data_IF_217930238977
#
_entry.id   IF_217930238977
#
_cell.length_a   1.000
_cell.length_b   1.000
_cell.length_c   1.000
_cell.angle_alpha   90.00
_cell.angle_beta   90.00
_cell.angle_gamma   90.00
#
_symmetry.space_group_name_H-M   'P 1'
#
loop_
_entity.id
_entity.type
_entity.pdbx_description
1 polymer ?
#
# COMPACT_ATOMS: atom_id res chain seq x y z
N UNK A 1 24.70 -35.11 9.13
CA UNK A 1 25.74 -33.88 9.37
C UNK A 1 26.94 -34.11 7.84
N UNK A 2 26.88 -32.44 7.30
CA UNK A 2 26.62 -31.46 7.67
C UNK A 2 25.79 -30.39 7.88
N UNK A 3 25.85 -29.60 8.48
CA UNK A 3 24.55 -28.50 8.17
C UNK A 3 24.97 -27.43 7.38
N UNK A 4 24.00 -26.83 6.78
CA UNK A 4 24.09 -25.83 5.73
C UNK A 4 23.81 -24.23 6.63
N UNK A 5 24.75 -23.73 7.61
CA UNK A 5 23.92 -22.43 7.70
C UNK A 5 24.35 -21.22 7.08
N UNK A 6 23.16 -21.23 6.75
CA UNK A 6 23.08 -19.82 6.11
C UNK A 6 23.43 -18.58 6.88
N UNK A 7 24.39 -17.44 6.32
CA UNK A 7 24.93 -17.21 6.63
C UNK A 7 23.90 -15.91 7.85
N UNK A 8 23.43 -15.82 8.98
CA UNK A 8 22.66 -14.41 9.60
C UNK A 8 23.14 -13.09 8.87
N UNK A 9 23.00 -12.51 7.57
CA UNK A 9 22.93 -10.90 7.22
C UNK A 9 23.19 -10.34 8.43
N UNK A 10 24.09 -9.64 8.93
CA UNK A 10 23.91 -8.76 9.43
C UNK A 10 23.36 -7.45 9.15
N UNK A 11 22.16 -6.75 9.46
CA UNK A 11 21.55 -5.54 8.84
C UNK A 11 23.01 -4.64 8.60
N UNK A 12 23.51 -3.94 7.45
CA UNK A 12 24.28 -3.09 7.10
C UNK A 12 24.55 -1.53 8.20
N UNK A 13 25.07 -0.79 8.92
CA UNK A 13 24.81 0.20 9.97
C UNK A 13 24.42 1.17 8.98
N UNK A 14 24.74 1.17 7.62
CA UNK A 14 24.06 2.58 6.91
C UNK A 14 22.93 2.31 6.50
N UNK A 15 22.12 1.19 6.35
CA UNK A 15 20.80 0.91 6.39
C UNK A 15 19.83 1.14 7.58
N UNK A 16 20.57 1.02 9.20
CA UNK A 16 19.70 1.17 10.21
C UNK A 16 20.16 3.08 10.32
N UNK A 17 20.93 3.40 9.62
CA UNK A 17 20.86 4.70 9.70
C UNK A 17 19.79 5.27 8.80
N UNK A 18 19.73 5.18 7.41
CA UNK A 18 18.07 5.32 6.44
C UNK A 18 16.88 5.14 7.38
N UNK A 19 16.93 4.12 8.59
CA UNK A 19 15.43 3.92 8.99
C UNK A 19 15.31 4.51 9.69
N UNK A 20 16.73 4.95 11.07
CA UNK A 20 16.34 6.23 11.75
C UNK A 20 16.43 7.10 11.38
N UNK A 21 16.37 7.52 9.70
CA UNK A 21 16.46 9.15 9.44
C UNK A 21 14.64 9.21 8.69
N UNK A 22 14.13 7.75 7.87
CA UNK A 22 12.78 7.59 7.91
C UNK A 22 11.84 7.76 9.04
N UNK A 23 12.22 7.35 10.29
CA UNK A 23 11.65 7.64 11.58
C UNK A 23 11.75 8.58 12.03
N UNK A 24 12.47 9.61 11.75
CA UNK A 24 13.22 10.90 12.55
C UNK A 24 12.11 11.93 11.62
N UNK A 25 12.07 11.79 10.34
CA UNK A 25 11.22 12.46 9.29
C UNK A 25 9.92 12.20 9.65
N UNK A 26 9.09 11.06 10.38
CA UNK A 26 7.93 11.03 11.06
C UNK A 26 7.61 11.22 12.39
N UNK A 27 8.75 11.76 12.74
CA UNK A 27 8.94 12.33 14.45
C UNK A 27 8.32 13.78 13.81
N UNK A 28 8.84 14.29 12.99
CA UNK A 28 8.58 15.60 12.36
C UNK A 28 7.04 16.11 12.33
N UNK A 29 6.36 15.26 11.47
CA UNK A 29 4.73 15.14 10.89
C UNK A 29 3.84 14.85 12.30
N UNK A 30 4.29 14.00 13.42
CA UNK A 30 3.59 13.91 14.09
C UNK A 30 3.13 12.45 14.22
N UNK A 31 3.94 11.40 13.43
CA UNK A 31 3.24 10.30 13.51
C UNK A 31 4.47 9.14 13.68
N UNK A 32 4.81 9.12 14.13
CA UNK A 32 5.78 7.93 14.81
C UNK A 32 5.42 7.26 16.21
N UNK A 33 4.09 7.59 17.13
CA UNK A 33 3.73 6.55 17.70
C UNK A 33 2.67 5.64 17.28
N UNK A 34 1.98 5.53 15.95
CA UNK A 34 1.76 4.93 15.06
C UNK A 34 2.57 3.37 14.99
N UNK A 35 3.65 3.84 14.37
CA UNK A 35 4.98 2.90 13.70
C UNK A 35 5.28 2.15 15.20
N UNK A 36 5.64 3.25 16.26
CA UNK A 36 5.87 2.40 17.50
C UNK A 36 4.74 1.48 18.17
N UNK A 37 3.38 1.94 18.12
CA UNK A 37 2.47 1.36 18.79
C UNK A 37 2.13 -0.14 18.16
N UNK A 38 2.66 0.01 16.55
CA UNK A 38 2.93 -1.18 16.06
C UNK A 38 3.36 -2.56 16.43
N UNK A 39 4.67 -2.06 16.63
CA UNK A 39 6.37 -2.64 17.12
C UNK A 39 5.46 -3.21 18.76
N UNK A 40 4.80 -2.99 19.75
CA UNK A 40 4.49 -3.60 20.86
C UNK A 40 3.52 -4.93 20.59
N UNK A 41 2.96 -5.32 19.86
CA UNK A 41 1.73 -6.41 19.95
C UNK A 41 2.20 -7.35 19.25
N UNK A 42 3.43 -7.42 18.37
CA UNK A 42 4.08 -8.39 18.21
C UNK A 42 4.85 -9.74 18.83
N UNK A 43 3.83 -11.08 18.63
CA UNK A 43 4.07 -12.49 19.47
C UNK A 43 5.55 -12.72 18.87
N UNK A 44 6.26 -13.77 19.56
CA UNK A 44 7.31 -14.29 19.05
C UNK A 44 6.69 -15.83 19.01
N UNK A 45 6.61 -15.52 17.62
CA UNK A 45 6.46 -17.57 16.72
C UNK A 45 7.36 -17.57 15.91
N UNK A 46 7.52 -19.09 15.49
CA UNK A 46 8.48 -19.69 15.00
C UNK A 46 9.26 -19.23 13.83
N UNK A 47 9.99 -20.19 12.93
CA UNK A 47 11.01 -19.20 12.14
C UNK A 47 10.63 -18.52 11.32
N UNK A 48 10.21 -17.15 10.76
CA UNK A 48 9.22 -16.29 11.24
C UNK A 48 9.20 -16.37 8.89
N UNK A 49 7.64 -16.61 8.27
CA UNK A 49 7.66 -15.77 7.17
C UNK A 49 8.06 -14.29 7.41
N UNK A 50 9.22 -13.47 6.30
CA UNK A 50 9.85 -12.28 6.06
C UNK A 50 8.83 -11.25 6.55
N UNK A 51 9.22 -10.45 7.40
CA UNK A 51 8.65 -9.18 7.94
C UNK A 51 8.75 -7.83 7.33
N UNK A 52 7.50 -7.09 7.65
CA UNK A 52 7.26 -5.87 6.70
C UNK A 52 8.95 -5.09 6.02
N UNK A 53 9.26 -5.13 7.61
CA UNK A 53 10.60 -4.42 7.62
C UNK A 53 11.91 -5.07 7.07
N UNK A 54 11.88 -6.47 7.08
CA UNK A 54 12.72 -6.89 5.95
C UNK A 54 12.46 -6.64 4.70
N UNK A 55 11.14 -6.80 3.87
CA UNK A 55 10.73 -6.38 2.66
C UNK A 55 11.41 -5.00 2.61
N UNK A 56 10.86 -4.01 3.06
CA UNK A 56 11.22 -2.61 3.58
C UNK A 56 12.64 -2.64 2.99
N UNK A 57 13.36 -3.19 4.35
CA UNK A 57 15.12 -2.75 3.98
C UNK A 57 15.48 -3.47 3.18
N UNK A 58 15.19 -4.54 1.51
CA UNK A 58 15.73 -5.67 0.60
C UNK A 58 14.98 -4.27 -0.10
N UNK A 59 14.10 -3.40 -0.45
CA UNK A 59 13.64 -2.76 -1.24
C UNK A 59 13.42 -1.04 -1.75
N UNK A 60 13.81 -1.17 -0.01
CA UNK A 60 14.41 0.66 0.07
C UNK A 60 14.99 1.18 -0.61
N UNK A 61 16.39 0.68 -1.01
CA UNK A 61 17.33 1.16 -2.58
C UNK A 61 16.66 0.42 -4.19
N UNK A 62 15.75 0.11 -3.98
CA UNK A 62 15.34 -0.76 -5.11
C UNK A 62 15.29 0.26 -6.45
N UNK A 63 15.99 -0.64 -7.33
CA UNK A 63 16.25 0.12 -8.60
C UNK A 63 15.80 -1.04 -10.24
N UNK A 64 14.67 -1.56 -9.77
CA UNK A 64 14.28 -2.51 -10.42
C UNK A 64 13.87 -2.25 -12.25
N UNK A 65 13.06 -0.85 -11.79
CA UNK A 65 12.49 -0.04 -12.87
C UNK A 65 13.16 1.14 -13.14
N UNK A 66 12.85 2.11 -14.42
CA UNK A 66 13.06 3.17 -14.34
C UNK A 66 12.55 4.39 -13.32
N UNK A 67 11.23 4.11 -12.55
CA UNK A 67 10.97 4.76 -11.76
C UNK A 67 11.67 5.23 -10.57
N UNK A 68 12.92 4.01 -10.17
CA UNK A 68 13.26 3.84 -8.86
C UNK A 68 14.66 4.74 -9.22
N UNK A 69 14.76 5.18 -10.21
CA UNK A 69 15.96 5.93 -10.61
C UNK A 69 15.51 8.10 -10.46
N UNK A 70 14.52 7.95 -10.62
CA UNK A 70 13.83 9.32 -10.77
C UNK A 70 13.21 9.86 -9.49
N UNK A 71 12.67 8.72 -8.59
CA UNK A 71 11.73 8.99 -7.60
C UNK A 71 12.70 9.81 -6.67
N UNK A 72 12.09 10.53 -5.50
CA UNK A 72 12.52 11.24 -4.43
C UNK A 72 12.76 10.36 -3.01
N UNK A 73 11.78 9.80 -3.01
CA UNK A 73 11.56 8.55 -2.19
C UNK A 73 11.04 6.97 -2.33
N UNK A 74 11.09 6.21 -2.08
CA UNK A 74 10.16 5.26 -1.91
C UNK A 74 8.75 5.07 -1.59
N UNK A 75 8.16 5.35 -1.73
CA UNK A 75 6.23 5.45 -0.98
C UNK A 75 6.16 3.66 -0.68
N UNK A 76 6.77 3.12 0.29
CA UNK A 76 6.39 1.66 0.27
C UNK A 76 4.92 1.16 1.09
N UNK A 77 4.28 1.67 1.57
CA UNK A 77 3.05 1.95 1.88
C UNK A 77 3.07 2.05 3.84
N UNK A 78 1.99 2.29 4.01
CA UNK A 78 1.64 2.70 5.85
C UNK A 78 0.16 1.62 6.53
N UNK A 79 0.54 1.54 7.50
CA UNK A 79 -0.64 1.24 8.45
C UNK A 79 -0.30 -0.03 9.43
N UNK A 80 -1.71 -0.66 9.60
CA UNK A 80 -1.24 -2.17 10.36
C UNK A 80 -0.90 -2.98 9.91
N UNK A 81 -0.54 -3.72 10.91
CA UNK A 81 0.63 -4.54 10.63
C UNK A 81 -1.06 -6.04 10.45
N UNK A 82 -2.08 -5.85 11.03
CA UNK A 82 -2.79 -6.41 10.75
C UNK A 82 -4.33 -5.37 11.11
N UNK A 83 -4.20 -5.43 9.49
CA UNK A 83 -5.09 -4.40 9.11
C UNK A 83 -6.30 -5.37 8.62
N UNK A 84 -7.85 -4.37 9.22
CA UNK A 84 -9.16 -4.45 9.00
C UNK A 84 -9.10 -4.61 7.45
N UNK A 85 -8.48 -3.83 6.46
CA UNK A 85 -8.41 -3.91 5.28
C UNK A 85 -7.50 -3.42 4.44
N UNK A 86 -7.13 -3.55 3.09
CA UNK A 86 -5.84 -3.80 2.64
C UNK A 86 -6.59 -2.29 1.32
N UNK A 87 -5.85 -1.29 1.26
CA UNK A 87 -6.62 -0.06 0.16
C UNK A 87 -5.11 -0.07 -0.53
N UNK A 88 -5.64 0.05 -1.77
CA UNK A 88 -4.12 0.19 -3.06
C UNK A 88 -4.65 0.93 -3.69
N UNK A 89 -3.99 2.00 -4.30
CA UNK A 89 -3.86 2.97 -5.35
C UNK A 89 -2.91 2.77 -6.37
N UNK A 90 -3.18 3.69 -7.28
CA UNK A 90 -1.95 3.55 -8.24
C UNK A 90 -0.42 3.28 -8.09
N UNK A 91 0.14 4.64 -7.71
CA UNK A 91 1.25 4.99 -7.96
C UNK A 91 1.01 6.40 -6.85
N UNK A 92 2.44 6.55 -6.23
CA UNK A 92 2.90 7.72 -5.67
C UNK A 92 2.64 9.10 -6.93
N UNK A 93 1.73 10.47 -5.99
CA UNK A 93 1.68 11.79 -6.56
C UNK A 93 3.03 12.39 -6.08
N UNK A 94 3.23 13.58 -6.70
CA UNK A 94 4.00 14.69 -5.94
C UNK A 94 4.59 14.90 -4.84
N UNK A 95 3.46 15.16 -4.11
CA UNK A 95 3.39 15.30 -2.31
C UNK A 95 3.94 13.91 -2.07
N UNK A 96 4.06 12.89 -2.60
CA UNK A 96 3.76 11.21 -1.50
C UNK A 96 5.34 11.35 -2.14
N UNK A 97 5.76 11.72 -3.44
CA UNK A 97 7.37 11.22 -3.53
C UNK A 97 8.42 12.05 -2.49
N UNK A 98 8.07 13.37 -1.68
CA UNK A 98 9.03 14.19 -1.39
C UNK A 98 8.48 13.74 0.26
N UNK A 99 7.49 12.99 0.98
CA UNK A 99 7.17 12.70 2.03
C UNK A 99 6.83 11.29 2.28
N UNK A 100 7.69 10.44 1.50
CA UNK A 100 7.57 9.23 1.31
C UNK A 100 6.20 8.76 2.16
N UNK A 101 5.26 8.91 1.85
CA UNK A 101 4.04 8.25 2.63
C UNK A 101 2.54 8.17 1.72
N UNK A 102 2.34 7.09 1.54
CA UNK A 102 1.00 6.80 0.95
C UNK A 102 -0.27 8.34 1.02
N UNK A 103 -0.56 8.64 0.20
CA UNK A 103 -1.75 9.22 0.42
C UNK A 103 -1.72 10.62 0.59
N UNK A 104 -1.34 11.36 0.86
CA UNK A 104 -0.65 12.40 1.61
C UNK A 104 -1.25 13.93 0.97
N UNK A 105 -1.81 14.21 -0.32
CA UNK A 105 -2.45 14.89 -1.01
C UNK A 105 -3.64 15.27 -0.32
N UNK A 106 -4.55 15.60 -1.52
CA UNK A 106 -6.02 15.90 -1.69
C UNK A 106 -6.87 14.37 -1.88
N UNK A 107 -6.11 13.77 -2.49
CA UNK A 107 -6.69 12.18 -2.66
C UNK A 107 -6.92 11.90 -1.45
N UNK A 108 -5.39 11.91 -0.85
CA UNK A 108 -5.69 11.26 0.77
C UNK A 108 -6.21 11.69 1.52
N UNK A 109 -6.57 13.24 2.02
CA UNK A 109 -7.68 13.55 2.73
C UNK A 109 -9.17 13.76 2.60
N UNK A 110 -9.22 13.14 1.20
CA UNK A 110 -10.86 12.28 1.27
C UNK A 110 -11.00 11.04 1.27
N UNK A 111 -9.71 10.14 0.74
CA UNK A 111 -9.81 8.75 1.43
C UNK A 111 -9.63 8.59 3.20
N UNK A 112 -9.38 9.47 3.77
CA UNK A 112 -9.28 9.62 5.06
C UNK A 112 -10.46 9.88 6.01
N UNK A 113 -11.53 10.64 4.88
CA UNK A 113 -12.99 10.98 4.66
C UNK A 113 -13.93 9.75 4.68
N UNK A 114 -13.62 8.95 3.51
CA UNK A 114 -14.08 8.17 3.27
C UNK A 114 -14.00 6.78 4.21
N UNK A 115 -12.53 6.54 4.91
CA UNK A 115 -12.19 5.83 5.84
C UNK A 115 -12.91 5.53 7.14
N UNK A 116 -13.40 7.24 7.41
CA UNK A 116 -13.56 7.74 8.35
C UNK A 116 -15.12 7.49 8.53
N UNK A 117 -15.88 7.62 7.40
CA UNK A 117 -17.24 6.80 7.49
C UNK A 117 -17.99 5.69 7.20
N UNK A 118 -16.72 4.67 7.26
CA UNK A 118 -16.97 3.95 7.06
C UNK A 118 -16.63 2.94 8.50
N UNK A 119 -16.17 3.71 9.31
CA UNK A 119 -15.57 3.36 10.81
C UNK A 119 -14.32 2.59 10.76
N UNK A 120 -13.36 3.65 9.88
CA UNK A 120 -12.27 2.91 9.65
C UNK A 120 -10.92 4.36 9.72
N UNK A 121 -9.34 4.01 10.02
CA UNK A 121 -8.89 4.66 9.94
C UNK A 121 -7.81 4.93 9.64
N UNK A 122 -6.28 5.36 9.41
CA UNK A 122 -4.89 4.95 8.75
C UNK A 122 -4.22 4.38 9.71
N UNK A 123 -4.44 4.24 11.16
CA UNK A 123 -4.54 3.20 12.19
C UNK A 123 -4.51 1.85 12.23
N UNK A 124 -5.77 1.67 11.74
CA UNK A 124 -6.57 0.36 11.73
C UNK A 124 -6.44 -0.11 10.14
N UNK A 125 -6.52 0.32 8.85
CA UNK A 125 -5.95 -0.64 7.82
C UNK A 125 -4.54 -0.32 7.38
N UNK A 126 -4.25 -0.78 5.98
CA UNK A 126 -2.77 -0.38 5.57
C UNK A 126 -2.98 0.27 3.87
N UNK A 127 -2.30 1.27 3.93
CA UNK A 127 -2.63 1.53 2.31
C UNK A 127 -1.01 1.53 1.72
N UNK A 128 -1.68 0.96 0.33
CA UNK A 128 -0.80 0.81 -0.31
C UNK A 128 -0.58 1.13 -1.64
N UNK A 129 0.35 1.23 -2.86
CA UNK A 129 -0.11 1.22 -4.36
C UNK A 129 0.60 0.21 -5.15
N UNK A 130 0.17 -0.16 -6.33
CA UNK A 130 0.73 -0.75 -7.39
C UNK A 130 2.38 -0.84 -7.78
N UNK A 131 2.94 0.79 -7.78
CA UNK A 131 4.06 1.22 -8.34
C UNK A 131 4.16 1.64 -6.42
N UNK A 132 5.70 1.82 -6.03
CA UNK A 132 6.20 2.19 -4.62
C UNK A 132 6.88 3.80 -5.04
N UNK A 133 6.99 4.09 -6.59
CA UNK A 133 7.66 5.13 -7.05
C UNK A 133 6.86 6.07 -8.14
N UNK A 134 6.98 6.94 -7.72
CA UNK A 134 6.20 8.19 -8.46
C UNK A 134 5.99 7.83 -10.01
N UNK A 135 5.33 7.70 -10.77
CA UNK A 135 5.61 7.53 -11.98
C UNK A 135 5.43 9.65 -12.91
N UNK A 136 6.60 9.52 -13.65
CA UNK A 136 7.06 11.62 -13.99
C UNK A 136 6.65 11.25 -15.59
N UNK A 137 6.39 12.08 -15.95
CA UNK A 137 6.16 12.55 -17.55
C UNK A 137 7.65 13.03 -18.15
N UNK A 138 8.35 13.64 -17.31
CA UNK A 138 9.30 14.37 -16.99
C UNK A 138 10.76 14.14 -16.05
N UNK A 139 11.34 12.71 -15.59
CA UNK A 139 11.87 12.62 -14.84
C UNK A 139 13.10 13.12 -14.64
N UNK A 140 13.56 13.87 -15.17
CA UNK A 140 14.72 15.05 -15.39
C UNK A 140 14.54 16.23 -14.52
N UNK A 141 13.39 16.51 -14.59
CA UNK A 141 12.40 17.45 -13.55
C UNK A 141 11.61 17.02 -12.42
N UNK A 142 12.00 16.38 -11.73
CA UNK A 142 11.33 15.97 -10.81
C UNK A 142 10.47 16.87 -9.84
N UNK A 143 10.66 18.15 -9.40
CA UNK A 143 10.13 19.48 -9.20
C UNK A 143 9.28 19.80 -9.62
N UNK A 144 8.65 19.28 -10.81
CA UNK A 144 7.94 19.86 -12.02
C UNK A 144 6.36 19.73 -11.06
N UNK A 145 5.56 20.44 -11.32
CA UNK A 145 3.97 20.36 -10.85
C UNK A 145 3.07 19.49 -12.20
N UNK A 146 2.39 18.61 -11.72
CA UNK A 146 1.34 17.95 -13.03
C UNK A 146 2.32 17.20 -13.45
N UNK A 147 3.04 16.62 -13.13
CA UNK A 147 4.13 15.93 -14.20
C UNK A 147 3.65 14.27 -13.51
N UNK A 148 2.40 13.72 -12.99
CA UNK A 148 2.23 11.96 -12.59
C UNK A 148 1.48 11.98 -14.42
N UNK A 149 1.56 10.76 -14.08
CA UNK A 149 1.17 10.09 -15.15
C UNK A 149 0.71 8.72 -14.10
N UNK A 150 -0.12 7.79 -14.99
CA UNK A 150 -0.35 6.45 -14.85
C UNK A 150 1.36 5.76 -15.10
N UNK A 151 1.29 4.51 -14.90
CA UNK A 151 2.48 3.89 -14.49
C UNK A 151 2.13 3.04 -15.59
N UNK A 152 3.19 2.03 -16.25
CA UNK A 152 3.60 1.40 -17.55
C UNK A 152 3.27 -0.06 -16.92
N UNK A 153 2.66 -0.51 -17.76
CA UNK A 153 2.92 -2.20 -17.36
C UNK A 153 4.02 -2.69 -16.93
N UNK A 154 5.31 -2.80 -17.69
CA UNK A 154 6.69 -3.08 -17.61
C UNK A 154 6.66 -2.51 -15.82
N UNK A 155 6.51 -1.31 -15.50
CA UNK A 155 6.83 -1.03 -14.28
C UNK A 155 6.20 -1.17 -13.40
N UNK A 156 4.80 -1.88 -13.04
CA UNK A 156 3.77 -2.22 -12.57
C UNK A 156 4.10 -3.85 -12.37
N UNK A 157 4.61 -4.72 -13.34
CA UNK A 157 5.19 -6.07 -13.25
C UNK A 157 6.52 -5.58 -12.48
N UNK A 158 7.15 -5.25 -12.78
CA UNK A 158 9.01 -4.87 -11.66
C UNK A 158 8.48 -4.52 -10.59
N UNK A 159 7.61 -3.42 -10.17
CA UNK A 159 6.93 -3.48 -8.67
C UNK A 159 5.90 -4.91 -8.07
N UNK A 160 5.54 -5.51 -8.64
CA UNK A 160 4.58 -6.04 -7.90
C UNK A 160 5.34 -7.68 -7.20
N UNK A 161 6.36 -7.67 -6.98
CA UNK A 161 7.10 -8.47 -6.11
C UNK A 161 6.88 -8.28 -4.40
N UNK A 162 6.60 -6.62 -4.53
CA UNK A 162 6.74 -5.60 -3.54
C UNK A 162 5.51 -5.73 -2.66
N UNK A 163 4.37 -5.58 -3.66
CA UNK A 163 2.85 -5.88 -3.15
C UNK A 163 2.17 -6.86 -3.22
N UNK A 164 3.09 -8.18 -3.73
CA UNK A 164 2.14 -9.46 -3.44
C UNK A 164 3.24 -10.00 -2.06
N UNK A 165 4.15 -9.72 -1.58
CA UNK A 165 5.12 -10.19 -0.62
C UNK A 165 4.32 -9.27 0.95
N UNK A 166 3.59 -8.01 0.53
CA UNK A 166 2.49 -7.32 1.28
C UNK A 166 1.40 -7.56 1.50
N UNK A 167 0.80 -8.51 0.81
CA UNK A 167 -0.47 -8.96 0.78
C UNK A 167 -0.12 -10.10 1.56
N UNK A 168 0.68 -10.91 1.36
CA UNK A 168 0.73 -11.94 1.83
C UNK A 168 1.57 -12.08 3.28
N UNK A 169 1.87 -10.90 3.60
CA UNK A 169 2.51 -10.75 5.33
C UNK A 169 1.51 -10.04 5.71
N UNK A 170 1.12 -9.34 5.59
CA UNK A 170 -0.37 -8.36 6.17
C UNK A 170 -1.73 -9.31 6.36
N UNK A 171 -1.73 -10.70 4.88
CA UNK A 171 -2.86 -11.20 5.15
C UNK A 171 -4.31 -10.59 5.23
N UNK A 172 -4.58 -9.87 4.70
CA UNK A 172 -5.79 -8.67 5.31
C UNK A 172 -6.72 -9.14 4.95
N UNK A 173 -8.15 -9.18 5.67
CA UNK A 173 -9.48 -9.50 5.47
C UNK A 173 -9.81 -9.27 4.33
N UNK A 174 -10.00 -8.05 3.36
CA UNK A 174 -10.21 -7.75 2.21
C UNK A 174 -9.58 -6.61 1.78
N UNK A 175 -9.50 -6.79 0.39
CA UNK A 175 -8.71 -5.72 -0.38
C UNK A 175 -9.52 -4.30 -0.92
N UNK A 176 -9.09 -3.94 -1.05
CA UNK A 176 -9.94 -2.47 -1.93
C UNK A 176 -8.99 -1.86 -2.90
N UNK A 177 -9.52 -1.94 -4.57
CA UNK A 177 -8.58 -1.32 -5.19
C UNK A 177 -9.42 -0.27 -5.53
N UNK A 178 -8.47 1.08 -5.44
CA UNK A 178 -9.11 2.35 -5.80
C UNK A 178 -8.22 2.33 -6.95
N UNK A 179 -9.49 2.84 -8.06
CA UNK A 179 -9.62 3.43 -9.31
C UNK A 179 -8.63 2.54 -10.28
N UNK A 180 -9.15 1.94 -11.44
CA UNK A 180 -8.79 1.46 -12.76
C UNK A 180 -7.33 0.81 -12.49
N UNK A 181 -6.51 1.68 -12.87
CA UNK A 181 -4.93 0.82 -12.61
C UNK A 181 -4.56 -0.40 -11.19
N UNK A 182 -5.35 -0.03 -10.21
CA UNK A 182 -5.31 -1.24 -9.26
C UNK A 182 -6.30 -2.01 -9.44
N UNK A 183 -7.67 -2.02 -9.59
CA UNK A 183 -8.56 -3.12 -9.74
C UNK A 183 -8.01 -3.98 -11.25
N UNK A 184 -7.34 -3.17 -12.66
CA UNK A 184 -7.02 -4.42 -13.70
C UNK A 184 -5.84 -4.75 -13.40
N UNK A 185 -4.50 -4.66 -12.57
CA UNK A 185 -3.42 -4.91 -11.93
C UNK A 185 -3.79 -5.83 -11.24
N UNK A 186 -4.86 -5.89 -10.36
CA UNK A 186 -5.30 -6.75 -9.42
C UNK A 186 -5.79 -8.17 -9.96
N UNK A 187 -6.56 -7.56 -10.79
CA UNK A 187 -7.48 -8.70 -11.32
C UNK A 187 -7.49 -9.48 -12.42
N UNK A 188 -6.10 -8.75 -13.10
CA UNK A 188 -5.18 -8.95 -14.56
C UNK A 188 -6.62 -9.36 -15.42
N UNK A 189 -7.00 -8.09 -15.71
CA UNK A 189 -8.34 -7.61 -16.96
C UNK A 189 -8.23 -6.20 -17.43
N UNK A 190 -8.60 -6.47 -18.56
CA UNK A 190 -8.76 -5.12 -19.45
C UNK A 190 -9.61 -4.19 -18.94
N UNK A 191 -11.31 -4.39 -18.29
CA UNK A 191 -11.87 -3.81 -17.90
C UNK A 191 -11.83 -2.47 -17.37
N UNK A 192 -12.72 -1.51 -17.63
CA UNK A 192 -12.89 0.08 -17.38
C UNK A 192 -13.72 -0.18 -16.00
N UNK A 193 -13.08 0.81 -15.20
CA UNK A 193 -13.57 0.69 -14.02
C UNK A 193 -15.05 0.47 -13.27
N UNK A 194 -15.56 1.44 -13.95
CA UNK A 194 -17.25 1.76 -14.04
C UNK A 194 -17.65 -0.01 -14.22
N UNK A 195 -17.27 -1.29 -15.04
CA UNK A 195 -17.96 -2.24 -15.40
C UNK A 195 -17.27 -3.37 -13.72
N UNK A 196 -16.37 -3.18 -13.20
CA UNK A 196 -15.52 -3.58 -12.05
C UNK A 196 -16.45 -3.34 -10.74
N UNK A 197 -16.36 -1.87 -11.00
CA UNK A 197 -16.91 -1.72 -9.08
C UNK A 197 -18.35 -1.99 -9.13
N UNK A 198 -18.60 -1.74 -7.53
CA UNK A 198 -19.85 -2.52 -7.10
C UNK A 198 -19.82 -4.06 -7.01
N UNK A 199 -18.72 -4.59 -7.10
CA UNK A 199 -18.88 -6.20 -6.81
C UNK A 199 -17.65 -6.55 -5.75
N UNK A 200 -17.82 -8.06 -5.71
CA UNK A 200 -16.49 -8.43 -4.62
C UNK A 200 -16.30 -9.46 -5.34
N UNK A 201 -14.73 -9.63 -5.89
CA UNK A 201 -13.89 -10.71 -6.58
C UNK A 201 -13.11 -11.22 -5.46
N UNK A 202 -12.58 -12.58 -5.32
CA UNK A 202 -11.65 -13.35 -5.34
C UNK A 202 -10.24 -12.99 -5.21
N UNK A 203 -9.17 -12.66 -4.28
CA UNK A 203 -7.98 -12.34 -4.77
C UNK A 203 -7.11 -13.20 -3.96
N UNK A 204 -6.24 -14.61 -4.94
CA UNK A 204 -5.93 -15.46 -3.81
C UNK A 204 -4.38 -14.84 -3.78
N UNK A 205 -4.11 -14.95 -1.94
CA UNK A 205 -2.59 -14.83 -2.00
C UNK A 205 -2.00 -15.86 -2.06
N UNK A 206 -1.26 -15.81 -2.76
CA UNK A 206 0.50 -16.75 -3.22
C UNK A 206 0.71 -17.62 -2.22
N UNK A 207 1.03 -18.94 -2.46
CA UNK A 207 1.64 -19.55 -1.60
C UNK A 207 1.12 -20.13 0.01
N UNK A 208 -0.52 -19.33 0.09
CA UNK A 208 -0.85 -19.46 0.81
C UNK A 208 -2.19 -20.26 0.95
N UNK A 209 -2.76 -20.85 -0.11
CA UNK A 209 -4.33 -21.41 -0.32
C UNK A 209 -5.58 -20.78 -0.46
N UNK A 210 -5.06 -19.35 0.61
CA UNK A 210 -6.12 -18.67 0.33
C UNK A 210 -6.56 -17.51 -0.53
N UNK A 211 -8.11 -17.06 -0.35
CA UNK A 211 -8.83 -16.14 -1.40
C UNK A 211 -9.17 -15.06 -0.20
N UNK A 212 -9.21 -13.87 -0.36
CA UNK A 212 -9.94 -12.68 0.30
C UNK A 212 -10.57 -12.29 -1.03
N UNK A 213 -11.41 -11.02 -0.11
CA UNK A 213 -12.26 -10.62 -0.92
C UNK A 213 -11.61 -9.54 -1.81
N UNK A 214 -11.98 -8.81 -3.15
CA UNK A 214 -11.42 -7.67 -3.42
C UNK A 214 -12.80 -7.02 -3.57
N UNK A 215 -12.80 -5.72 -4.01
CA UNK A 215 -13.48 -4.66 -3.87
C UNK A 215 -12.40 -3.85 -5.20
N UNK A 216 -12.96 -3.74 -6.34
CA UNK A 216 -12.89 -2.18 -6.57
C UNK A 216 -13.86 -1.50 -6.31
N UNK A 217 -13.23 0.15 -6.42
CA UNK A 217 -14.07 1.42 -6.60
C UNK A 217 -13.29 2.48 -7.13
N UNK A 218 -13.66 3.82 -7.18
CA UNK A 218 -13.22 4.45 -7.79
C UNK A 218 -11.75 5.26 -7.30
N UNK A 219 -11.25 6.01 -7.43
CA UNK A 219 -10.19 6.53 -7.16
C UNK A 219 -10.57 7.48 -6.58
N UNK A 220 -10.02 8.34 -5.53
CA UNK A 220 -10.37 9.43 -4.50
C UNK A 220 -10.05 10.77 -5.47
N UNK A 221 -8.99 11.02 -6.26
CA UNK A 221 -8.79 11.42 -7.41
C UNK A 221 -10.00 11.99 -8.39
N UNK A 222 -10.41 10.67 -8.76
CA UNK A 222 -11.17 11.00 -9.44
C UNK A 222 -12.96 11.45 -8.84
N UNK A 223 -13.05 11.07 -7.63
CA UNK A 223 -14.34 11.70 -7.27
C UNK A 223 -14.31 13.38 -6.55
N UNK A 224 -12.93 13.72 -6.37
CA UNK A 224 -12.20 15.30 -6.66
C UNK A 224 -13.00 16.06 -7.73
N UNK A 225 -12.48 15.12 -9.08
CA UNK A 225 -12.90 15.98 -10.19
C UNK A 225 -14.27 15.88 -10.77
N UNK A 226 -15.07 14.89 -10.54
CA UNK A 226 -16.23 14.28 -10.36
C UNK A 226 -17.43 13.99 -9.36
N UNK A 227 -17.48 14.80 -8.36
CA UNK A 227 -18.10 14.32 -7.16
C UNK A 227 -19.87 13.94 -7.31
N UNK A 228 -20.28 13.60 -8.89
CA UNK A 228 -21.43 12.41 -9.16
C UNK A 228 -20.81 11.18 -8.87
N UNK A 229 -19.90 11.14 -8.66
CA UNK A 229 -19.44 9.70 -8.66
C UNK A 229 -19.43 8.76 -7.48
N UNK A 230 -19.50 9.66 -6.40
CA UNK A 230 -19.61 9.84 -4.73
C UNK A 230 -20.71 8.83 -4.46
N UNK A 231 -21.67 8.87 -5.06
CA UNK A 231 -22.91 8.09 -4.92
C UNK A 231 -22.70 6.91 -5.11
N UNK A 232 -21.94 6.50 -5.78
CA UNK A 232 -21.23 4.74 -6.35
C UNK A 232 -20.24 4.38 -5.59
N UNK A 233 -19.43 5.35 -5.48
CA UNK A 233 -18.23 5.00 -4.31
C UNK A 233 -18.82 4.80 -2.93
N UNK A 234 -19.84 5.54 -2.17
CA UNK A 234 -20.20 5.12 -0.87
C UNK A 234 -20.84 3.83 -0.75
N UNK A 235 -21.38 3.74 -2.34
CA UNK A 235 -22.26 2.04 -1.96
C UNK A 235 -21.16 0.81 -1.78
N UNK A 236 -20.14 1.03 -2.85
CA UNK A 236 -18.63 0.24 -2.69
C UNK A 236 -18.04 0.10 -1.25
N UNK A 237 -18.15 1.31 -0.29
CA UNK A 237 -17.74 1.54 0.45
C UNK A 237 -18.34 0.65 1.78
N UNK A 238 -19.57 0.73 1.81
CA UNK A 238 -20.47 -0.16 2.56
C UNK A 238 -20.81 -1.67 2.33
N UNK A 239 -20.35 -2.07 0.82
CA UNK A 239 -20.27 -3.41 0.69
C UNK A 239 -18.81 -3.81 1.24
N UNK A 240 -17.60 -3.41 1.13
CA UNK A 240 -16.39 -3.50 1.76
C UNK A 240 -16.51 -3.36 3.19
N UNK A 241 -17.60 -2.55 4.18
CA UNK A 241 -17.40 -2.27 5.09
C UNK A 241 -18.29 -3.49 5.34
N UNK A 242 -19.00 -4.46 4.98
CA UNK A 242 -19.59 -5.50 5.21
C UNK A 242 -18.98 -6.82 5.40
N UNK A 243 -18.03 -6.96 4.60
CA UNK A 243 -16.89 -8.02 4.59
C UNK A 243 -15.70 -8.02 5.38
N UNK A 244 -15.90 -6.85 6.16
CA UNK A 244 -14.69 -7.19 7.36
C UNK A 244 -15.14 -7.61 8.36
N UNK A 245 -14.33 -8.44 9.12
CA UNK A 245 -14.96 -9.02 10.12
C UNK A 245 -15.10 -8.27 11.56
N UNK A 246 -16.33 -8.88 12.03
CA UNK A 246 -16.24 -7.80 13.76
C UNK A 246 -15.52 -8.67 14.29
N UNK A 247 -14.86 -6.86 15.39
CA UNK A 247 -13.90 -7.40 16.45
C UNK A 247 -13.93 -8.43 17.01
N UNK A 248 -13.39 -9.04 17.41
CA UNK A 248 -13.39 -10.61 18.22
C UNK A 248 -12.69 -9.98 19.45
N UNK A 249 -14.11 -9.97 20.51
CA UNK A 249 -13.86 -9.53 21.91
C UNK A 249 -12.51 -9.95 22.39
N UNK A 250 -11.77 -9.50 22.66
CA UNK A 250 -10.35 -10.21 23.59
C UNK A 250 -11.00 -11.14 24.69
N UNK A 251 -10.79 -12.49 24.86
CA UNK A 251 -11.61 -13.17 26.04
C UNK A 251 -10.40 -13.68 27.01
#
# INVERSE_FOLDING_TARGET
>A
MPGDHAPRSKIDPRTAGALREFLRTAEDFGETELYYRARRDVPKGPPRAESLEELYARYSGCLNCVLGKSRKKIVFGMGSLRPKGLFIGEGPGYEEDRKGLPFVGKAGELLDRILAAIGLSRETVYIANIVKCHPMREPEHPDMRGNDRPPLPEEMEACRPILEAQIRILAPPVICALGATAARSLLRTGDGITRLRGKVYGYPIADTGRTVPLVPTFHPAALLRDPSLKKDAWKDMKLLRGLIPPERNPA
#
